data_IF_536418756990
#
_entry.id   IF_536418756990
#
_cell.length_a   1.000
_cell.length_b   1.000
_cell.length_c   1.000
_cell.angle_alpha   90.00
_cell.angle_beta   90.00
_cell.angle_gamma   90.00
#
_symmetry.space_group_name_H-M   'P 1'
#
loop_
_entity.id
_entity.type
_entity.pdbx_description
1 polymer ?
#
# COMPACT_ATOMS: atom_id res chain seq x y z
N UNK A 1 -18.72 38.00 -26.03
CA UNK A 1 -17.48 37.95 -25.70
C UNK A 1 -18.20 36.42 -26.53
N UNK A 2 -18.50 36.61 -27.62
CA UNK A 2 -18.60 35.43 -28.84
C UNK A 2 -17.58 34.74 -28.96
N UNK A 3 -17.40 33.27 -28.84
CA UNK A 3 -16.52 32.37 -29.23
C UNK A 3 -15.59 31.89 -28.83
N UNK A 4 -16.14 31.04 -27.60
CA UNK A 4 -15.37 29.89 -26.69
C UNK A 4 -16.67 28.65 -26.62
N UNK A 5 -16.24 27.32 -28.10
CA UNK A 5 -17.06 26.39 -27.90
C UNK A 5 -17.21 26.06 -27.00
N UNK A 6 -17.90 24.97 -26.16
CA UNK A 6 -17.29 24.00 -24.61
C UNK A 6 -16.32 23.57 -24.62
N UNK A 7 -15.39 23.74 -23.55
CA UNK A 7 -14.62 23.49 -22.79
C UNK A 7 -14.48 21.87 -23.54
N UNK A 8 -15.38 21.16 -23.76
CA UNK A 8 -15.06 19.82 -24.67
C UNK A 8 -14.86 20.07 -26.14
N UNK A 9 -15.36 20.94 -26.55
CA UNK A 9 -15.19 21.29 -28.24
C UNK A 9 -13.50 21.62 -28.23
N UNK A 10 -13.19 22.64 -27.45
CA UNK A 10 -11.73 23.28 -27.50
C UNK A 10 -10.84 21.65 -27.18
N UNK A 11 -11.31 20.91 -26.04
CA UNK A 11 -9.61 20.01 -25.49
C UNK A 11 -9.89 18.76 -26.43
N UNK A 12 -11.59 18.42 -27.05
CA UNK A 12 -11.74 17.10 -27.69
C UNK A 12 -11.46 16.82 -28.89
N UNK A 13 -11.34 17.92 -29.70
CA UNK A 13 -10.75 18.05 -31.09
C UNK A 13 -9.57 18.07 -31.38
N UNK A 14 -9.01 17.04 -32.39
CA UNK A 14 -7.33 17.37 -32.88
C UNK A 14 -7.58 17.01 -34.06
N UNK A 15 -7.07 18.21 -35.32
CA UNK A 15 -6.78 18.00 -36.24
C UNK A 15 -8.36 17.78 -37.16
N UNK A 16 -9.25 18.34 -36.28
CA UNK A 16 -10.54 17.91 -36.48
C UNK A 16 -11.02 16.20 -36.69
N UNK A 17 -10.27 15.68 -35.67
CA UNK A 17 -11.60 15.08 -35.07
C UNK A 17 -11.40 14.35 -34.03
N UNK A 18 -12.51 13.83 -33.47
CA UNK A 18 -12.65 13.83 -32.12
C UNK A 18 -12.13 12.73 -31.37
N UNK A 19 -11.45 13.30 -30.59
CA UNK A 19 -10.36 12.37 -29.23
C UNK A 19 -11.26 11.14 -28.73
N UNK A 20 -10.67 9.69 -28.43
CA UNK A 20 -11.08 8.77 -27.87
C UNK A 20 -10.97 9.63 -26.01
N UNK A 21 -11.74 9.10 -25.41
CA UNK A 21 -11.59 9.56 -24.04
C UNK A 21 -9.96 9.06 -23.30
N UNK A 22 -9.59 8.40 -23.58
CA UNK A 22 -8.32 7.94 -23.30
C UNK A 22 -7.13 9.20 -23.43
N UNK A 23 -7.82 9.59 -24.62
CA UNK A 23 -6.31 10.57 -24.96
C UNK A 23 -7.03 12.30 -24.92
N UNK A 24 -8.26 12.22 -24.62
CA UNK A 24 -8.48 13.62 -24.26
C UNK A 24 -8.49 13.63 -22.47
N UNK A 25 -8.16 12.35 -21.82
CA UNK A 25 -7.94 12.48 -20.50
C UNK A 25 -6.45 12.36 -20.28
N UNK A 26 -5.31 11.87 -20.95
CA UNK A 26 -3.80 12.66 -21.34
C UNK A 26 -4.20 13.80 -21.50
N UNK A 27 -4.60 14.37 -22.37
CA UNK A 27 -4.73 15.80 -22.65
C UNK A 27 -5.16 16.93 -21.67
N UNK A 28 -5.76 16.34 -20.75
CA UNK A 28 -6.45 17.30 -19.59
C UNK A 28 -5.14 16.98 -18.79
N UNK A 29 -4.51 16.06 -18.44
CA UNK A 29 -3.52 16.02 -17.31
C UNK A 29 -2.72 16.49 -17.54
N UNK A 30 -2.00 16.59 -18.82
CA UNK A 30 -1.12 17.59 -19.56
C UNK A 30 -1.15 19.00 -19.23
N UNK A 31 -2.12 19.13 -19.88
CA UNK A 31 -2.61 20.72 -19.28
C UNK A 31 -2.53 20.74 -17.85
N UNK A 32 -2.84 20.27 -17.05
CA UNK A 32 -3.40 20.77 -15.68
C UNK A 32 -1.42 20.43 -15.32
N UNK A 33 -0.57 19.79 -15.76
CA UNK A 33 1.00 19.59 -15.60
C UNK A 33 1.35 20.35 -15.45
N UNK A 34 1.55 21.68 -17.29
CA UNK A 34 1.75 22.73 -17.53
C UNK A 34 1.56 24.06 -16.75
N UNK A 35 0.13 23.69 -15.93
CA UNK A 35 -0.14 24.82 -15.15
C UNK A 35 0.40 24.81 -13.88
N UNK A 36 1.13 23.56 -13.28
CA UNK A 36 1.93 22.92 -12.21
C UNK A 36 3.00 23.58 -12.32
N UNK A 37 3.66 23.16 -13.67
CA UNK A 37 4.86 23.60 -13.89
C UNK A 37 5.51 24.91 -14.07
N UNK A 38 4.52 25.53 -14.84
CA UNK A 38 4.30 27.00 -15.08
C UNK A 38 4.16 27.38 -13.81
N UNK A 39 3.94 26.92 -12.69
CA UNK A 39 4.25 28.11 -11.16
C UNK A 39 5.18 26.97 -10.00
N UNK A 40 6.02 27.34 -9.68
CA UNK A 40 6.71 26.38 -8.72
C UNK A 40 6.36 27.01 -7.54
N UNK A 41 6.34 25.69 -6.67
CA UNK A 41 6.10 25.61 -5.28
C UNK A 41 7.35 26.36 -4.52
N UNK A 42 8.31 26.68 -4.88
CA UNK A 42 9.65 27.83 -4.45
C UNK A 42 9.98 28.71 -5.26
N UNK A 43 10.18 29.57 -4.28
CA UNK A 43 10.43 30.96 -4.96
C UNK A 43 12.17 30.91 -5.59
N UNK A 44 12.36 32.10 -5.93
CA UNK A 44 13.46 31.98 -6.61
C UNK A 44 15.08 31.47 -5.58
N UNK A 45 14.45 31.64 -4.16
CA UNK A 45 15.95 31.46 -3.36
C UNK A 45 15.44 30.13 -2.50
N UNK A 46 14.51 29.50 -3.31
CA UNK A 46 14.43 28.10 -3.10
C UNK A 46 13.47 28.14 -1.63
N UNK A 47 12.47 28.79 -1.07
CA UNK A 47 11.69 29.42 0.04
C UNK A 47 10.40 28.79 -0.54
N UNK A 48 9.33 27.89 0.17
CA UNK A 48 8.46 27.51 -0.16
C UNK A 48 7.43 28.76 0.04
N UNK A 49 6.58 28.44 -0.90
CA UNK A 49 5.56 29.81 -1.72
C UNK A 49 4.50 29.35 -0.97
N UNK A 50 3.92 30.46 0.10
CA UNK A 50 2.72 29.82 0.82
C UNK A 50 1.83 31.59 1.06
N UNK A 51 0.50 31.42 0.12
CA UNK A 51 0.14 30.37 0.07
C UNK A 51 0.11 29.86 -1.28
N UNK A 52 0.05 28.21 -1.45
CA UNK A 52 0.61 27.94 -2.76
C UNK A 52 0.06 28.35 -4.00
N UNK A 53 0.83 28.26 -4.81
CA UNK A 53 0.13 28.69 -6.92
C UNK A 53 -0.85 28.09 -7.02
N UNK A 54 -2.21 29.11 -7.27
CA UNK A 54 -3.44 28.73 -7.37
C UNK A 54 -3.95 27.35 -7.66
N UNK A 55 -3.56 27.25 -9.59
CA UNK A 55 -3.44 25.81 -9.48
C UNK A 55 -3.33 24.76 -9.33
N UNK A 56 -2.18 24.77 -8.08
CA UNK A 56 -1.95 23.47 -7.51
C UNK A 56 -2.61 23.79 -5.87
N UNK A 57 -2.82 24.45 -6.09
CA UNK A 57 -4.35 24.61 -4.96
C UNK A 57 -5.57 23.84 -5.04
N UNK A 58 -6.02 24.48 -6.09
CA UNK A 58 -7.49 23.88 -6.87
C UNK A 58 -7.04 22.45 -7.37
N UNK A 59 -5.99 22.08 -7.98
CA UNK A 59 -5.98 20.30 -8.06
C UNK A 59 -6.17 19.77 -6.98
N UNK A 60 -5.50 20.53 -6.12
CA UNK A 60 -5.13 19.66 -4.73
C UNK A 60 -6.45 19.33 -3.76
N UNK A 61 -7.89 20.07 -4.02
CA UNK A 61 -8.68 20.14 -3.66
C UNK A 61 -9.71 18.86 -3.51
N UNK A 62 -10.29 18.17 -2.47
CA UNK A 62 -10.99 16.78 -2.48
C UNK A 62 -11.66 16.33 -3.78
N UNK A 63 -12.48 17.59 -4.32
CA UNK A 63 -12.99 17.64 -5.50
C UNK A 63 -12.34 17.32 -6.48
N UNK A 64 -11.38 17.75 -6.68
CA UNK A 64 -10.27 17.04 -7.88
C UNK A 64 -9.42 16.20 -7.31
N UNK A 65 -8.46 16.03 -6.83
CA UNK A 65 -7.57 15.33 -6.17
C UNK A 65 -7.92 13.80 -6.31
N UNK A 66 -9.09 13.59 -5.73
CA UNK A 66 -9.59 12.24 -5.85
C UNK A 66 -10.12 11.71 -7.17
N UNK A 67 -10.75 12.65 -8.10
CA UNK A 67 -11.07 11.83 -9.51
C UNK A 67 -9.61 11.66 -10.18
N UNK A 68 -8.93 12.30 -10.34
CA UNK A 68 -7.47 12.44 -10.58
C UNK A 68 -6.89 11.28 -10.14
N UNK A 69 -6.32 11.00 -8.82
CA UNK A 69 -5.79 9.49 -8.54
C UNK A 69 -6.87 8.82 -8.87
N UNK A 70 -8.43 8.19 -8.71
CA UNK A 70 -9.37 7.66 -9.59
C UNK A 70 -9.26 7.01 -11.18
N UNK A 71 -8.07 8.02 -11.69
CA UNK A 71 -7.89 7.75 -12.96
C UNK A 71 -7.09 6.42 -13.02
N UNK A 72 -6.37 6.52 -12.17
CA UNK A 72 -5.07 5.02 -12.00
C UNK A 72 -5.88 3.99 -12.32
N UNK A 73 -7.09 3.66 -11.99
CA UNK A 73 -7.98 2.65 -11.86
C UNK A 73 -8.45 2.21 -13.22
N UNK A 74 -8.15 3.11 -14.55
CA UNK A 74 -8.19 2.78 -16.28
C UNK A 74 -7.05 1.62 -16.28
N UNK A 75 -5.94 1.45 -15.56
CA UNK A 75 -4.53 0.88 -15.77
C UNK A 75 -4.26 1.01 -17.06
N UNK A 76 -5.02 2.27 -17.73
CA UNK A 76 -3.51 2.50 -18.81
C UNK A 76 -2.46 3.08 -19.16
N UNK A 77 -1.62 2.18 -19.45
CA UNK A 77 0.31 2.68 -19.44
C UNK A 77 0.17 4.11 -19.17
N UNK A 78 0.25 4.95 -20.59
CA UNK A 78 0.19 6.11 -20.97
C UNK A 78 -0.52 7.40 -19.85
N UNK A 79 -1.89 6.75 -19.52
CA UNK A 79 -2.42 7.75 -19.09
C UNK A 79 -2.19 7.72 -17.03
N UNK A 80 -1.25 6.61 -16.68
CA UNK A 80 -1.03 6.18 -15.89
C UNK A 80 -0.08 6.98 -15.25
N UNK A 81 1.02 6.56 -16.42
CA UNK A 81 2.52 7.74 -16.44
C UNK A 81 2.50 9.27 -16.08
N UNK A 82 1.15 9.48 -16.88
CA UNK A 82 0.90 11.00 -16.83
C UNK A 82 0.50 11.49 -15.59
N UNK A 83 -0.54 10.47 -14.56
CA UNK A 83 -1.24 10.84 -13.95
C UNK A 83 -0.27 11.15 -12.20
N UNK A 84 0.45 10.08 -12.20
CA UNK A 84 1.61 9.79 -11.25
C UNK A 84 2.58 10.99 -11.61
N UNK A 85 2.97 11.42 -12.53
CA UNK A 85 4.02 12.62 -12.86
C UNK A 85 3.33 13.65 -12.43
N UNK A 86 2.23 14.38 -12.90
CA UNK A 86 1.24 14.87 -12.30
C UNK A 86 1.00 15.09 -10.67
N UNK A 87 0.93 14.05 -9.99
CA UNK A 87 0.59 14.21 -8.58
C UNK A 87 2.15 14.14 -7.88
N UNK A 88 3.08 13.70 -8.38
CA UNK A 88 4.49 14.22 -8.02
C UNK A 88 4.58 15.13 -7.99
N UNK A 89 4.50 16.21 -9.22
CA UNK A 89 4.63 17.78 -9.16
C UNK A 89 3.69 18.16 -8.14
N UNK A 90 2.32 17.89 -8.28
CA UNK A 90 1.42 18.59 -7.70
C UNK A 90 1.89 18.27 -6.18
N UNK A 91 2.05 17.50 -5.43
CA UNK A 91 2.57 17.00 -3.68
C UNK A 91 3.93 18.03 -3.23
N UNK A 92 4.71 18.04 -4.19
CA UNK A 92 5.86 19.06 -4.15
C UNK A 92 5.67 20.13 -3.33
N UNK A 93 5.93 19.91 -1.54
CA UNK A 93 5.57 21.14 -0.53
C UNK A 93 4.13 21.29 -0.48
N UNK A 94 3.16 20.43 -0.61
CA UNK A 94 1.89 20.42 -0.76
C UNK A 94 1.52 20.03 0.71
N UNK A 95 0.66 20.77 1.57
CA UNK A 95 0.30 20.40 2.82
C UNK A 95 -0.88 19.35 2.77
N UNK A 96 -1.22 19.03 1.47
CA UNK A 96 -2.43 18.22 1.56
C UNK A 96 -1.28 16.27 1.41
N UNK A 97 -0.33 16.31 1.12
CA UNK A 97 0.32 15.34 1.21
C UNK A 97 0.51 14.30 1.85
N UNK A 98 0.38 14.71 3.53
CA UNK A 98 -0.40 13.55 4.72
C UNK A 98 -1.19 12.97 4.65
N UNK A 99 -2.67 13.35 3.84
CA UNK A 99 -3.51 12.99 3.91
C UNK A 99 -3.16 12.29 2.57
N UNK A 100 -2.94 12.05 1.44
CA UNK A 100 -3.08 11.92 0.55
C UNK A 100 -3.58 10.13 0.17
N UNK A 101 -3.61 9.53 1.42
CA UNK A 101 -3.88 7.84 1.34
C UNK A 101 -5.48 7.73 1.54
N UNK A 102 -5.96 8.98 1.83
CA UNK A 102 -7.43 9.18 2.03
C UNK A 102 -8.11 8.85 0.91
N UNK A 103 -7.20 9.29 -0.52
CA UNK A 103 -7.59 8.93 -1.75
C UNK A 103 -7.30 7.72 -2.50
N UNK A 104 -7.06 6.80 -2.08
CA UNK A 104 -6.58 5.22 -2.55
C UNK A 104 -5.83 5.06 -3.32
N UNK A 105 -4.90 6.66 -3.79
CA UNK A 105 -3.87 6.59 -4.60
C UNK A 105 -2.86 4.88 -4.40
N UNK A 106 -2.12 4.85 -3.37
CA UNK A 106 -1.82 3.47 -2.96
C UNK A 106 -2.24 2.01 -3.52
N UNK A 107 -3.31 2.03 -2.73
CA UNK A 107 -4.29 0.92 -3.61
C UNK A 107 -4.19 0.61 -5.12
N UNK A 108 -4.74 1.83 -5.77
CA UNK A 108 -5.18 2.06 -7.21
C UNK A 108 -3.55 1.81 -8.07
N UNK A 109 -2.70 2.10 -7.37
CA UNK A 109 -1.07 2.14 -7.91
C UNK A 109 -0.49 0.32 -7.92
N UNK A 110 -0.91 0.45 -6.88
CA UNK A 110 -0.40 -1.31 -6.53
C UNK A 110 -1.21 -2.23 -7.47
N UNK A 111 -2.33 -2.02 -7.63
CA UNK A 111 -3.31 -2.54 -8.79
C UNK A 111 -2.38 -2.39 -10.15
N UNK A 112 -2.06 -1.71 -10.61
CA UNK A 112 -1.41 -1.29 -11.76
C UNK A 112 -0.10 -2.53 -12.46
N UNK A 113 -1.00 -3.20 -13.42
CA UNK A 113 0.10 -4.23 -13.76
C UNK A 113 1.06 -4.15 -15.23
N UNK A 114 1.05 -3.03 -15.91
CA UNK A 114 1.90 -2.55 -16.73
C UNK A 114 3.28 -2.28 -16.05
N UNK A 115 4.18 -2.20 -17.16
CA UNK A 115 5.64 -2.58 -17.29
C UNK A 115 6.68 -0.92 -17.10
N UNK A 116 5.57 0.13 -17.17
CA UNK A 116 6.22 1.30 -17.33
C UNK A 116 6.55 2.16 -14.99
N UNK A 117 6.50 0.83 -14.77
CA UNK A 117 5.99 1.15 -12.80
C UNK A 117 7.20 2.23 -12.70
N UNK A 118 8.41 2.79 -13.24
CA UNK A 118 9.49 3.18 -12.99
C UNK A 118 9.15 4.85 -12.26
N UNK A 119 8.34 5.54 -12.37
CA UNK A 119 7.50 6.93 -12.70
C UNK A 119 6.93 6.36 -10.93
N UNK A 120 5.72 5.11 -10.95
CA UNK A 120 5.32 4.63 -10.03
C UNK A 120 6.06 4.43 -8.90
N UNK A 121 7.43 3.52 -9.00
CA UNK A 121 8.63 3.39 -7.71
C UNK A 121 8.78 4.62 -7.12
N UNK A 122 9.59 5.81 -8.55
CA UNK A 122 10.07 7.12 -7.53
C UNK A 122 9.13 8.02 -6.44
N UNK A 123 7.93 7.89 -7.21
CA UNK A 123 6.65 8.45 -6.23
C UNK A 123 6.45 7.49 -5.34
N UNK A 124 6.43 6.42 -5.01
CA UNK A 124 6.30 5.69 -3.91
C UNK A 124 7.15 5.78 -2.77
N UNK A 125 8.62 6.24 -3.64
CA UNK A 125 9.78 5.73 -2.84
C UNK A 125 9.71 7.51 -2.42
N UNK A 126 9.50 8.31 -2.68
CA UNK A 126 9.21 9.82 -2.35
C UNK A 126 8.15 10.08 -0.89
N UNK A 127 7.16 9.53 -1.24
CA UNK A 127 5.81 9.62 -0.46
C UNK A 127 5.07 8.69 0.79
N UNK A 128 5.79 7.34 0.75
CA UNK A 128 5.27 6.50 1.61
C UNK A 128 5.41 6.81 2.87
N UNK A 129 6.43 7.48 3.09
CA UNK A 129 6.93 7.45 4.69
C UNK A 129 6.06 9.15 5.30
N UNK A 130 5.62 9.44 4.24
CA UNK A 130 5.02 11.18 4.34
C UNK A 130 3.66 11.03 5.05
N UNK A 131 3.46 10.31 4.65
CA UNK A 131 1.39 9.83 5.36
C UNK A 131 1.08 9.81 6.59
N UNK A 132 0.54 11.25 7.31
CA UNK A 132 -0.06 11.30 8.09
C UNK A 132 -0.93 9.73 8.66
N UNK A 133 -0.63 8.45 8.47
CA UNK A 133 -1.33 7.32 8.55
C UNK A 133 -0.24 6.63 9.79
N UNK A 134 -1.53 6.08 11.02
CA UNK A 134 -1.09 5.34 11.90
C UNK A 134 -1.55 4.20 12.13
N UNK A 135 -0.82 3.19 11.85
CA UNK A 135 -0.76 1.99 12.16
C UNK A 135 -1.21 1.62 13.87
N UNK A 136 -2.46 1.77 14.40
CA UNK A 136 -2.22 1.83 15.75
C UNK A 136 -1.62 0.30 16.41
N UNK A 137 -1.20 0.79 17.18
CA UNK A 137 -0.25 -0.20 18.57
C UNK A 137 0.51 -1.64 17.98
N UNK A 138 1.28 -0.97 17.47
CA UNK A 138 2.80 -2.17 17.46
C UNK A 138 2.89 -1.98 19.41
N UNK A 139 2.12 -3.15 19.75
CA UNK A 139 2.22 -3.65 21.42
C UNK A 139 2.58 -5.36 20.88
N UNK A 140 2.64 -6.01 19.47
CA UNK A 140 3.11 -7.46 19.51
C UNK A 140 3.03 -7.69 18.01
N UNK A 141 4.12 -7.03 17.43
CA UNK A 141 4.98 -7.10 16.34
C UNK A 141 6.16 -6.99 16.37
N UNK A 142 7.27 -7.35 16.69
CA UNK A 142 8.67 -7.54 16.41
C UNK A 142 9.54 -7.55 14.63
N UNK A 143 8.55 -6.48 14.31
CA UNK A 143 9.67 -5.94 12.74
C UNK A 143 9.64 -4.34 12.92
N UNK A 144 10.98 -4.04 12.49
CA UNK A 144 11.37 -2.68 12.53
C UNK A 144 10.14 -1.64 11.85
N UNK A 145 10.84 -0.36 13.14
CA UNK A 145 10.37 0.63 13.03
C UNK A 145 9.80 1.27 12.22
N UNK A 146 10.20 0.90 10.53
CA UNK A 146 10.10 1.39 9.21
C UNK A 146 8.65 0.98 8.58
N UNK A 147 8.01 -0.44 8.97
CA UNK A 147 6.79 -1.06 7.92
C UNK A 147 5.78 -0.37 8.89
N UNK A 148 5.88 0.18 10.39
CA UNK A 148 4.79 0.50 10.95
C UNK A 148 4.54 2.41 10.93
N UNK A 149 5.40 2.69 9.92
CA UNK A 149 5.65 4.22 9.55
C UNK A 149 5.24 3.90 8.06
N UNK A 150 5.10 3.22 7.27
CA UNK A 150 5.34 3.31 5.94
C UNK A 150 3.52 3.16 5.75
N UNK A 151 2.91 4.02 5.12
CA UNK A 151 1.43 3.32 4.24
C UNK A 151 1.34 2.47 3.39
N UNK A 152 2.19 1.73 3.14
CA UNK A 152 2.50 0.48 2.30
C UNK A 152 3.06 -0.72 3.68
N UNK A 153 2.73 -0.77 4.80
CA UNK A 153 2.77 -1.76 5.66
C UNK A 153 2.08 -2.74 5.87
N UNK A 154 0.35 -2.48 5.62
CA UNK A 154 -0.42 -2.96 5.93
C UNK A 154 -0.39 -4.24 3.99
N UNK A 155 0.28 -3.48 3.43
CA UNK A 155 0.50 -4.29 1.95
C UNK A 155 1.41 -4.86 1.64
N UNK A 156 2.48 -4.46 1.39
CA UNK A 156 3.89 -4.70 1.23
C UNK A 156 4.51 -5.88 2.21
N UNK A 157 5.07 -6.66 1.79
CA UNK A 157 5.96 -7.26 2.90
C UNK A 157 7.29 -6.12 2.88
N UNK A 158 7.71 -6.37 4.66
CA UNK A 158 8.39 -5.80 5.37
C UNK A 158 9.70 -5.36 4.84
N UNK A 159 10.43 -6.52 3.84
CA UNK A 159 11.56 -6.91 2.90
C UNK A 159 11.49 -5.78 1.53
N UNK A 160 10.10 -5.79 0.96
CA UNK A 160 9.73 -4.89 -0.10
C UNK A 160 9.93 -3.13 0.31
N UNK A 161 9.70 -2.75 1.62
CA UNK A 161 9.75 -1.60 2.72
C UNK A 161 10.98 -0.76 2.56
N UNK A 162 11.80 -2.12 3.20
CA UNK A 162 13.04 -2.13 3.36
C UNK A 162 13.56 -2.15 1.97
N UNK A 163 13.64 -2.25 0.49
CA UNK A 163 14.09 -2.56 0.30
C UNK A 163 13.64 -1.32 -0.93
N UNK A 164 12.48 -0.69 -0.93
CA UNK A 164 11.71 0.64 -1.28
C UNK A 164 12.79 1.65 -1.05
N UNK A 165 13.41 1.48 0.76
CA UNK A 165 14.14 2.59 1.05
C UNK A 165 15.38 2.52 0.83
N UNK A 166 16.13 1.71 0.84
CA UNK A 166 17.54 1.33 1.37
C UNK A 166 18.17 1.16 -0.68
N UNK A 167 17.26 1.20 -1.67
CA UNK A 167 17.97 1.30 -2.88
C UNK A 167 17.37 2.26 -3.87
N UNK A 168 17.92 2.56 -5.14
CA UNK A 168 17.24 3.84 -6.01
C UNK A 168 15.59 2.69 -6.68
N UNK A 169 15.04 3.93 -7.04
CA UNK A 169 13.74 3.57 -7.76
C UNK A 169 13.54 2.50 -8.58
N UNK A 170 14.57 2.59 -9.47
CA UNK A 170 14.62 1.66 -10.44
C UNK A 170 15.24 0.58 -10.36
N UNK A 171 16.09 0.21 -8.98
CA UNK A 171 16.07 -1.13 -8.16
C UNK A 171 15.15 -1.19 -7.83
N UNK A 172 13.92 -1.26 -7.15
CA UNK A 172 12.98 -1.22 -6.92
C UNK A 172 11.73 -1.69 -8.15
N UNK A 173 12.06 -0.91 -8.93
CA UNK A 173 11.17 -1.00 -10.40
C UNK A 173 11.10 -2.54 -11.10
N UNK A 174 12.36 -2.85 -10.63
CA UNK A 174 13.29 -4.41 -10.83
C UNK A 174 12.67 -5.25 -10.48
N UNK A 175 13.11 -5.30 -8.98
CA UNK A 175 12.14 -6.56 -8.51
C UNK A 175 10.81 -6.22 -8.10
N UNK A 176 9.94 -5.09 -8.24
CA UNK A 176 8.94 -5.36 -8.41
C UNK A 176 7.61 -6.21 -9.08
N UNK A 177 8.87 -5.85 -10.47
CA UNK A 177 8.22 -6.61 -11.63
C UNK A 177 8.66 -8.21 -12.13
N UNK A 178 10.01 -8.48 -11.17
CA UNK A 178 10.71 -9.80 -11.74
C UNK A 178 10.05 -10.55 -10.94
N UNK A 179 11.07 -11.74 -10.17
CA UNK A 179 10.61 -12.50 -9.46
C UNK A 179 12.25 -12.89 -9.26
N UNK A 180 11.87 -12.96 -7.33
CA UNK A 180 13.40 -12.04 -6.54
C UNK A 180 13.55 -13.22 -5.37
N UNK A 181 14.54 -14.05 -5.29
CA UNK A 181 14.45 -15.21 -4.10
C UNK A 181 16.13 -14.88 -3.83
N UNK A 182 16.01 -14.08 -2.66
CA UNK A 182 17.22 -13.23 -2.13
C UNK A 182 17.41 -13.54 -0.87
N UNK A 183 18.49 -13.02 0.06
CA UNK A 183 18.43 -13.06 1.93
C UNK A 183 17.89 -11.62 1.72
N UNK A 184 17.99 -10.34 0.17
CA UNK A 184 17.28 -9.11 0.99
C UNK A 184 15.78 -8.95 0.06
N UNK A 185 15.65 -10.11 -0.90
CA UNK A 185 14.08 -9.69 -0.96
C UNK A 185 13.38 -11.12 -1.22
N UNK A 186 12.32 -11.57 -1.13
CA UNK A 186 11.70 -12.51 -1.91
C UNK A 186 10.39 -12.03 -2.48
N UNK A 187 10.60 -11.83 -3.46
CA UNK A 187 9.24 -11.21 -4.35
C UNK A 187 9.17 -12.00 -5.68
N UNK A 188 7.98 -12.76 -6.21
CA UNK A 188 7.74 -12.57 -7.43
C UNK A 188 6.07 -12.40 -7.86
N UNK A 189 5.76 -12.95 -9.53
CA UNK A 189 4.61 -12.85 -9.88
C UNK A 189 3.45 -13.31 -8.95
N UNK A 190 3.45 -14.51 -8.69
CA UNK A 190 2.14 -15.07 -7.38
C UNK A 190 1.97 -14.38 -6.43
N UNK A 191 3.26 -13.88 -5.54
CA UNK A 191 2.88 -12.35 -4.70
C UNK A 191 2.63 -11.44 -4.89
N UNK A 192 2.74 -11.03 -6.63
CA UNK A 192 2.05 -9.37 -6.43
C UNK A 192 1.02 -9.84 -7.04
N UNK A 193 0.49 -10.85 -7.55
CA UNK A 193 -1.12 -11.47 -8.47
C UNK A 193 -1.46 -11.60 -6.67
N UNK A 194 -1.23 -12.31 -5.63
CA UNK A 194 -2.00 -12.27 -4.68
C UNK A 194 -2.15 -10.75 -3.51
N UNK A 195 -1.57 -9.79 -3.63
CA UNK A 195 -1.40 -8.71 -3.96
C UNK A 195 -2.62 -7.54 -4.50
N UNK A 196 -2.72 -8.12 -5.74
CA UNK A 196 -3.45 -7.02 -6.66
C UNK A 196 -5.36 -7.68 -6.21
N UNK A 197 -5.34 -8.88 -6.35
CA UNK A 197 -6.10 -9.79 -5.59
C UNK A 197 -6.72 -9.21 -4.57
N UNK A 198 -5.86 -8.95 -3.34
CA UNK A 198 -6.62 -9.07 -2.15
C UNK A 198 -7.30 -7.01 -1.98
N UNK A 199 -6.32 -6.56 -3.26
CA UNK A 199 -6.75 -5.18 -3.17
C UNK A 199 -7.90 -4.80 -3.73
N UNK A 200 -8.04 -5.48 -4.67
CA UNK A 200 -9.46 -5.58 -5.79
C UNK A 200 -10.59 -6.37 -5.23
N UNK A 201 -10.63 -7.31 -3.81
CA UNK A 201 -11.55 -7.88 -3.08
C UNK A 201 -11.50 -6.60 -2.33
N UNK A 202 -11.03 -5.73 -1.52
CA UNK A 202 -11.11 -4.64 -0.74
C UNK A 202 -11.66 -3.56 -1.90
N UNK A 203 -11.58 -3.22 -2.99
CA UNK A 203 -12.34 -2.58 -3.93
C UNK A 203 -13.52 -2.49 -4.55
N UNK A 204 -13.94 -4.25 -4.12
CA UNK A 204 -15.33 -4.46 -4.73
C UNK A 204 -16.18 -3.98 -4.85
N UNK A 205 -16.61 -2.90 -3.73
CA UNK A 205 -18.53 -2.39 -4.05
C UNK A 205 -17.43 -1.14 -4.35
N UNK A 206 -16.58 -0.85 -4.44
CA UNK A 206 -16.48 0.72 -4.87
C UNK A 206 -16.30 0.81 -6.54
N UNK A 207 -15.13 -0.21 -6.98
CA UNK A 207 -14.92 -0.65 -8.39
C UNK A 207 -16.71 -0.31 -9.47
N UNK A 208 -17.55 -1.33 -9.07
CA UNK A 208 -18.43 -0.62 -9.95
C UNK A 208 -19.29 0.00 -9.60
N UNK A 209 -19.50 0.67 -8.41
CA UNK A 209 -20.53 1.73 -8.52
C UNK A 209 -19.50 3.30 -9.09
N UNK A 210 -18.04 2.88 -9.39
CA UNK A 210 -17.34 4.12 -10.11
C UNK A 210 -17.62 3.61 -11.56
N UNK A 211 -18.02 2.31 -11.83
CA UNK A 211 -18.58 2.19 -13.42
C UNK A 211 -19.68 2.34 -13.93
N UNK A 212 -20.68 2.33 -13.08
CA UNK A 212 -22.32 2.74 -12.99
C UNK A 212 -21.94 4.12 -12.83
N UNK A 213 -21.06 4.92 -12.26
CA UNK A 213 -21.32 6.43 -11.64
C UNK A 213 -20.18 7.26 -12.03
N UNK A 214 -19.34 7.38 -12.70
CA UNK A 214 -17.87 8.04 -12.70
C UNK A 214 -17.52 9.10 -12.34
N UNK A 215 -18.80 9.65 -11.40
CA UNK A 215 -18.62 10.67 -10.20
C UNK A 215 -18.63 10.20 -9.02
N UNK A 216 -18.53 8.99 -8.92
CA UNK A 216 -18.89 8.39 -7.62
C UNK A 216 -17.22 8.59 -6.65
N UNK A 217 -16.79 8.41 -5.31
CA UNK A 217 -15.95 9.45 -5.16
C UNK A 217 -15.43 8.26 -4.05
N UNK A 218 -14.12 7.52 -3.79
CA UNK A 218 -13.54 6.34 -3.28
C UNK A 218 -13.52 7.03 -1.83
N UNK A 219 -13.79 6.27 -0.94
CA UNK A 219 -14.17 6.55 0.66
C UNK A 219 -13.13 5.55 1.11
N UNK A 220 -11.90 6.40 1.90
CA UNK A 220 -10.92 5.58 1.93
C UNK A 220 -11.38 4.20 3.19
N UNK A 221 -11.27 3.46 3.37
CA UNK A 221 -10.89 2.01 4.60
C UNK A 221 -9.80 1.81 4.70
N UNK A 222 -8.88 1.31 5.22
CA UNK A 222 -8.12 0.76 5.96
C UNK A 222 -8.13 -0.49 5.22
N UNK A 223 -6.50 -1.12 4.78
CA UNK A 223 -6.68 -2.26 4.37
C UNK A 223 -6.27 -3.45 5.62
N UNK A 224 -6.61 -4.29 6.02
CA UNK A 224 -5.95 -4.94 7.15
C UNK A 224 -4.93 -5.47 6.24
N UNK A 225 -4.26 -5.99 7.37
CA UNK A 225 -2.58 -6.29 6.91
C UNK A 225 -2.83 -8.07 5.60
N UNK A 226 -1.79 -7.49 5.31
CA UNK A 226 -1.74 -8.81 3.90
C UNK A 226 -0.34 -9.75 4.19
N UNK A 227 -1.16 -11.19 4.56
CA UNK A 227 -0.15 -11.72 5.19
C UNK A 227 0.06 -12.93 3.81
N UNK A 228 1.37 -12.65 4.03
CA UNK A 228 1.99 -13.74 2.21
C UNK A 228 2.40 -15.08 2.36
N UNK A 229 1.73 -16.06 2.03
CA UNK A 229 1.50 -17.61 2.41
C UNK A 229 2.71 -17.78 2.05
N UNK A 230 3.78 -17.17 1.23
CA UNK A 230 5.07 -17.42 0.48
C UNK A 230 6.47 -17.28 1.32
N UNK A 231 6.34 -16.65 2.80
CA UNK A 231 6.97 -15.73 3.73
C UNK A 231 6.62 -16.60 4.87
N UNK A 232 5.65 -17.65 5.54
CA UNK A 232 5.05 -17.93 6.53
C UNK A 232 6.11 -18.69 7.15
N UNK A 233 7.56 -19.36 6.79
CA UNK A 233 8.31 -19.68 7.38
C UNK A 233 9.61 -18.75 7.20
N UNK A 234 9.51 -17.56 6.65
CA UNK A 234 10.79 -16.84 6.68
C UNK A 234 10.83 -16.05 8.01
N UNK A 235 11.87 -15.51 8.78
CA UNK A 235 11.94 -14.59 9.48
C UNK A 235 12.90 -13.35 8.98
N UNK A 236 12.11 -12.31 8.72
CA UNK A 236 12.68 -11.36 8.31
C UNK A 236 13.28 -10.16 9.41
N UNK A 237 14.53 -9.91 9.14
CA UNK A 237 15.42 -9.62 10.39
C UNK A 237 16.25 -8.14 9.73
N UNK A 238 16.11 -6.91 10.08
CA UNK A 238 16.64 -5.86 10.01
C UNK A 238 16.46 -5.33 8.50
N UNK A 239 17.35 -6.33 7.30
CA UNK A 239 17.12 -6.04 6.24
C UNK A 239 17.00 -7.43 5.25
N UNK A 240 16.96 -8.30 6.34
CA UNK A 240 17.55 -9.89 5.25
C UNK A 240 16.25 -10.94 6.31
N UNK A 241 15.93 -11.52 4.89
CA UNK A 241 15.66 -13.24 5.76
C UNK A 241 16.85 -14.00 5.82
N UNK A 242 16.80 -14.01 7.09
CA UNK A 242 17.42 -15.13 8.33
C UNK A 242 17.56 -16.40 7.33
N UNK A 243 17.01 -16.90 6.90
CA UNK A 243 17.28 -18.27 6.27
C UNK A 243 17.85 -18.80 5.01
N UNK A 244 17.56 -17.53 4.16
CA UNK A 244 18.27 -17.00 2.95
C UNK A 244 19.96 -16.58 3.08
N UNK A 245 19.78 -15.82 4.41
CA UNK A 245 21.16 -15.37 4.74
C UNK A 245 22.14 -16.58 5.33
N UNK A 246 21.57 -17.32 5.97
CA UNK A 246 22.18 -18.71 6.41
C UNK A 246 22.34 -19.68 5.32
N UNK A 247 21.67 -19.58 4.28
CA UNK A 247 22.12 -20.70 3.49
C UNK A 247 23.54 -20.33 2.31
N UNK A 248 24.16 -20.82 2.91
CA UNK A 248 26.02 -20.79 2.27
C UNK A 248 26.50 -21.64 1.27
N UNK A 249 24.86 -22.22 0.74
CA UNK A 249 25.38 -23.00 -0.33
C UNK A 249 25.03 -22.74 -1.57
N UNK A 250 23.46 -21.70 -1.52
CA UNK A 250 22.82 -20.98 -2.21
C UNK A 250 23.42 -19.63 -2.82
N UNK A 251 23.85 -19.02 -1.37
CA UNK A 251 24.00 -17.59 -1.49
C UNK A 251 25.81 -17.58 -0.68
N UNK A 252 26.37 -17.70 -1.24
CA UNK A 252 28.02 -17.73 -0.63
C UNK A 252 28.69 -16.36 -0.77
N UNK A 253 29.09 -15.89 0.65
CA UNK A 253 29.57 -14.58 0.56
C UNK A 253 28.67 -13.44 0.92
N UNK A 254 27.21 -14.01 1.25
CA UNK A 254 26.82 -12.71 0.76
C UNK A 254 26.66 -11.27 1.43
N UNK A 255 26.84 -10.39 0.77
CA UNK A 255 27.41 -9.11 1.53
C UNK A 255 26.18 -8.23 2.42
N UNK A 256 26.76 -8.44 3.93
CA UNK A 256 25.79 -7.87 5.37
C UNK A 256 26.66 -5.87 5.08
N UNK A 257 25.63 -5.63 4.99
CA UNK A 257 25.76 -3.90 5.09
C UNK A 257 26.09 -3.20 6.43
N UNK A 258 25.80 -3.83 7.19
CA UNK A 258 25.69 -3.45 8.58
C UNK A 258 25.77 -4.86 9.59
N UNK A 259 26.61 -5.12 9.59
CA UNK A 259 26.73 -6.64 11.05
C UNK A 259 26.16 -6.26 11.95
N UNK A 260 26.49 -5.34 12.89
CA UNK A 260 26.47 -4.86 13.88
C UNK A 260 24.99 -4.50 13.97
N UNK A 261 24.55 -3.50 13.56
CA UNK A 261 23.17 -3.20 13.25
C UNK A 261 22.03 -5.21 13.33
N UNK A 262 22.69 -5.54 12.07
CA UNK A 262 21.95 -7.10 11.91
C UNK A 262 22.07 -7.51 13.54
N UNK A 263 23.37 -8.01 13.99
CA UNK A 263 23.28 -8.75 15.10
C UNK A 263 22.46 -8.22 16.71
N UNK A 264 22.31 -7.10 16.23
CA UNK A 264 21.60 -6.11 17.43
C UNK A 264 19.85 -6.51 17.91
N UNK A 265 19.87 -6.54 15.66
CA UNK A 265 18.00 -6.89 15.60
C UNK A 265 17.64 -8.22 15.78
N UNK A 266 18.47 -8.70 15.66
CA UNK A 266 18.23 -10.40 15.83
C UNK A 266 18.27 -10.74 17.29
N UNK A 267 18.88 -10.56 17.75
CA UNK A 267 19.29 -10.37 19.53
C UNK A 267 17.95 -10.17 20.37
N UNK A 268 17.60 -8.59 19.30
CA UNK A 268 16.00 -8.61 19.83
C UNK A 268 15.17 -8.62 19.67
N UNK A 269 15.10 -9.70 18.35
CA UNK A 269 13.72 -10.24 17.66
C UNK A 269 13.63 -11.36 18.64
N UNK A 270 14.84 -12.13 18.73
CA UNK A 270 14.80 -13.09 19.77
C UNK A 270 14.31 -13.43 21.53
N UNK A 271 14.59 -12.42 22.27
CA UNK A 271 14.34 -11.85 22.93
C UNK A 271 12.91 -11.81 23.24
N UNK A 272 12.14 -10.72 22.38
CA UNK A 272 10.83 -10.86 22.03
C UNK A 272 10.07 -11.90 22.01
N UNK A 273 10.50 -12.90 20.69
CA UNK A 273 10.18 -14.14 21.08
C UNK A 273 10.07 -15.41 22.13
N UNK A 274 10.76 -15.20 22.92
CA UNK A 274 11.57 -15.76 23.92
C UNK A 274 9.95 -15.51 25.27
N UNK A 275 9.99 -13.89 25.20
CA UNK A 275 8.63 -13.63 25.86
C UNK A 275 7.21 -13.12 25.49
N UNK A 276 7.09 -13.75 24.15
CA UNK A 276 5.67 -13.96 23.75
C UNK A 276 4.63 -15.34 24.45
N UNK A 277 3.23 -14.83 25.31
CA UNK A 277 2.60 -15.17 25.65
C UNK A 277 1.82 -16.16 24.67
N UNK A 278 1.20 -16.94 24.93
CA UNK A 278 0.24 -17.46 24.16
C UNK A 278 -0.95 -16.73 23.71
N UNK A 279 -1.71 -16.53 22.64
CA UNK A 279 -2.87 -16.19 22.54
C UNK A 279 -4.25 -16.86 22.65
N UNK A 280 -5.00 -16.11 23.28
CA UNK A 280 -5.88 -17.17 23.93
C UNK A 280 -7.36 -16.61 23.68
N UNK A 281 -7.40 -16.34 22.12
CA UNK A 281 -8.45 -16.18 21.19
C UNK A 281 -8.61 -16.88 19.74
N UNK A 282 -10.09 -17.35 20.00
CA UNK A 282 -9.73 -18.78 18.71
C UNK A 282 -10.78 -17.70 17.68
N UNK A 283 -10.38 -18.71 16.57
CA UNK A 283 -11.29 -18.33 15.26
C UNK A 283 -12.81 -17.28 15.31
N UNK A 284 -13.31 -18.54 15.92
CA UNK A 284 -14.73 -18.50 16.13
C UNK A 284 -15.45 -17.27 17.10
N UNK A 285 -14.28 -17.05 18.36
CA UNK A 285 -14.38 -15.76 18.81
C UNK A 285 -14.16 -14.69 18.06
N UNK A 286 -13.46 -14.62 17.01
CA UNK A 286 -13.04 -13.59 16.34
C UNK A 286 -14.37 -13.18 15.24
N UNK A 287 -14.87 -13.97 14.86
CA UNK A 287 -15.43 -14.51 13.88
C UNK A 287 -17.16 -13.48 14.59
N UNK A 288 -17.33 -14.36 15.69
CA UNK A 288 -17.95 -13.50 16.99
C UNK A 288 -18.54 -11.89 17.19
N UNK A 289 -17.46 -11.56 17.29
CA UNK A 289 -16.77 -10.44 17.73
C UNK A 289 -17.01 -9.09 16.24
N UNK A 290 -16.97 -9.87 15.33
CA UNK A 290 -17.28 -9.35 14.26
C UNK A 290 -19.13 -9.05 13.93
N UNK A 291 -20.02 -9.81 14.97
CA UNK A 291 -21.24 -10.03 14.55
C UNK A 291 -21.57 -10.46 13.53
N UNK A 292 -20.22 -11.96 13.36
CA UNK A 292 -21.24 -12.87 12.63
C UNK A 292 -21.15 -14.33 13.35
N UNK A 293 -21.90 -15.35 12.99
CA UNK A 293 -22.36 -16.64 13.30
C UNK A 293 -21.36 -17.39 12.15
N UNK A 294 -20.51 -18.30 12.94
CA UNK A 294 -19.55 -19.29 12.18
C UNK A 294 -20.96 -20.22 11.35
N UNK A 295 -21.61 -20.34 11.81
CA UNK A 295 -22.99 -20.98 10.88
C UNK A 295 -23.32 -20.90 9.78
N UNK A 296 -23.25 -19.01 9.45
CA UNK A 296 -23.57 -18.65 8.12
C UNK A 296 -22.11 -18.29 7.03
N UNK A 297 -21.32 -18.58 7.60
CA UNK A 297 -20.01 -18.82 6.53
C UNK A 297 -20.23 -19.75 6.07
N UNK A 298 -19.95 -20.11 4.72
CA UNK A 298 -19.32 -21.53 3.96
C UNK A 298 -18.10 -20.40 2.88
N UNK A 299 -17.56 -21.54 2.44
CA UNK A 299 -16.51 -21.17 1.21
C UNK A 299 -16.24 -20.11 0.35
N UNK A 300 -18.06 -20.14 0.22
CA UNK A 300 -18.68 -18.73 -1.44
C UNK A 300 -19.03 -17.42 -0.85
N UNK A 301 -19.23 -17.46 0.43
CA UNK A 301 -20.05 -16.45 0.60
C UNK A 301 -18.61 -15.38 2.03
N UNK A 302 -17.92 -16.14 2.53
CA UNK A 302 -17.23 -16.24 3.64
C UNK A 302 -16.27 -14.72 3.58
N UNK A 303 -15.67 -14.53 2.58
CA UNK A 303 -15.02 -13.45 2.33
C UNK A 303 -15.71 -12.48 2.30
N UNK A 304 -16.68 -12.48 1.64
CA UNK A 304 -17.85 -11.18 1.31
C UNK A 304 -18.18 -10.86 2.17
N UNK A 305 -18.99 -11.30 3.48
CA UNK A 305 -19.25 -11.60 4.83
C UNK A 305 -18.55 -11.00 5.29
N UNK A 306 -17.38 -11.00 5.62
CA UNK A 306 -16.59 -10.87 6.72
C UNK A 306 -15.54 -9.47 6.36
N UNK A 307 -15.65 -9.18 4.83
CA UNK A 307 -15.26 -7.54 4.34
C UNK A 307 -16.76 -6.77 4.72
N UNK A 308 -17.45 -7.13 4.28
CA UNK A 308 -18.41 -6.42 5.27
C UNK A 308 -18.99 -5.83 6.17
N UNK A 309 -18.71 -7.41 6.62
CA UNK A 309 -18.90 -6.85 8.38
C UNK A 309 -17.32 -5.93 8.81
N UNK A 310 -16.45 -6.05 8.21
CA UNK A 310 -15.30 -5.05 8.75
C UNK A 310 -15.16 -3.82 8.17
N UNK A 311 -16.24 -3.38 6.89
CA UNK A 311 -16.60 -2.22 6.38
C UNK A 311 -17.60 -1.44 7.39
N UNK A 312 -18.54 -2.36 8.06
CA UNK A 312 -19.51 -1.82 8.83
C UNK A 312 -18.81 -1.16 10.12
N UNK A 313 -17.89 -1.85 11.12
CA UNK A 313 -17.06 -1.68 12.00
C UNK A 313 -16.18 -0.55 11.69
N UNK A 314 -15.60 -0.76 10.61
CA UNK A 314 -14.78 0.55 10.16
C UNK A 314 -15.02 1.78 10.22
N UNK A 315 -16.41 1.78 9.51
CA UNK A 315 -16.98 2.99 9.26
C UNK A 315 -17.60 3.61 10.88
N UNK A 316 -17.68 2.81 11.54
CA UNK A 316 -18.68 2.82 12.77
C UNK A 316 -17.52 3.79 13.55
N UNK A 317 -16.54 2.74 13.53
CA UNK A 317 -15.45 3.38 14.57
C UNK A 317 -13.92 3.97 13.71
N UNK A 318 -14.48 4.65 12.80
CA UNK A 318 -13.37 5.14 11.94
C UNK A 318 -12.89 6.17 13.06
N UNK A 319 -11.03 6.52 13.43
CA UNK A 319 -10.21 6.60 14.43
C UNK A 319 -10.59 8.67 14.51
N UNK A 320 -10.68 9.20 13.18
CA UNK A 320 -11.78 10.22 13.09
C UNK A 320 -12.68 10.58 13.89
N UNK A 321 -13.87 9.92 13.82
CA UNK A 321 -14.72 9.71 14.34
C UNK A 321 -15.00 9.66 15.83
N UNK A 322 -14.06 8.53 16.46
CA UNK A 322 -14.34 7.72 17.70
C UNK A 322 -12.87 7.72 18.37
N UNK A 323 -12.50 8.19 18.83
CA UNK A 323 -11.16 7.98 19.82
C UNK A 323 -11.00 6.80 20.46
N UNK A 324 -11.90 6.30 21.20
CA UNK A 324 -12.23 4.93 21.74
C UNK A 324 -12.58 3.78 21.24
N UNK A 325 -12.85 3.80 20.12
CA UNK A 325 -13.13 2.65 19.48
C UNK A 325 -12.20 1.83 19.18
N UNK A 326 -10.78 1.75 20.25
CA UNK A 326 -8.89 0.90 20.46
C UNK A 326 -9.07 -0.19 20.41
N UNK A 327 -9.99 -1.24 20.83
CA UNK A 327 -10.13 -2.02 20.95
C UNK A 327 -10.60 -3.63 19.78
N UNK A 328 -11.67 -2.93 19.00
CA UNK A 328 -12.12 -3.96 18.57
C UNK A 328 -11.04 -4.35 16.91
N UNK A 329 -10.23 -3.30 16.40
CA UNK A 329 -9.36 -3.67 15.70
C UNK A 329 -8.64 -4.56 15.63
N UNK A 330 -7.86 -4.91 16.78
CA UNK A 330 -6.93 -6.09 17.03
C UNK A 330 -7.74 -7.89 16.51
N UNK A 331 -9.23 -7.83 16.37
CA UNK A 331 -9.32 -8.67 16.28
C UNK A 331 -9.30 -9.53 14.80
N UNK A 332 -9.36 -8.05 13.89
CA UNK A 332 -9.58 -8.08 12.35
C UNK A 332 -8.65 -8.54 11.74
N UNK A 333 -7.16 -8.90 12.40
CA UNK A 333 -6.26 -9.47 10.80
C UNK A 333 -6.03 -10.84 11.46
N UNK A 334 -6.51 -11.26 13.09
CA UNK A 334 -6.96 -12.87 12.82
C UNK A 334 -7.85 -13.50 12.16
N UNK A 335 -8.96 -12.62 11.62
CA UNK A 335 -10.13 -13.26 11.07
C UNK A 335 -9.57 -12.95 9.12
N UNK A 336 -9.24 -11.84 9.22
CA UNK A 336 -8.46 -11.82 7.36
C UNK A 336 -7.59 -12.72 7.33
N UNK A 337 -6.67 -14.03 8.36
CA UNK A 337 -6.07 -14.56 8.28
C UNK A 337 -6.33 -16.03 7.71
N UNK A 338 -7.79 -16.06 7.69
CA UNK A 338 -8.38 -17.24 6.63
C UNK A 338 -7.64 -18.65 7.71
N UNK A 339 -8.66 -19.00 8.51
CA UNK A 339 -8.24 -20.17 9.45
C UNK A 339 -6.50 -20.06 10.51
N UNK A 340 -6.79 -20.06 11.36
CA UNK A 340 -5.98 -20.57 12.49
C UNK A 340 -5.77 -21.98 11.86
N UNK A 341 -4.61 -22.35 11.07
CA UNK A 341 -4.71 -24.04 10.84
C UNK A 341 -4.84 -24.35 12.54
N UNK A 342 -5.75 -25.15 12.13
CA UNK A 342 -6.00 -26.04 13.48
C UNK A 342 -5.98 -27.55 13.45
N UNK A 343 -4.45 -27.78 12.66
CA UNK A 343 -3.55 -28.78 12.39
C UNK A 343 -1.92 -28.13 12.52
N UNK A 344 -1.90 -27.25 12.71
CA UNK A 344 -0.20 -26.79 13.14
C UNK A 344 -0.26 -26.57 14.43
N UNK A 345 0.47 -27.44 15.12
CA UNK A 345 1.03 -27.72 16.21
C UNK A 345 1.24 -25.71 17.33
N UNK A 346 0.02 -25.07 17.36
CA UNK A 346 0.05 -24.05 18.10
C UNK A 346 1.05 -24.06 19.60
N UNK A 347 1.72 -25.06 19.33
CA UNK A 347 2.74 -25.16 20.69
C UNK A 347 4.21 -25.08 20.25
N UNK A 348 4.67 -24.76 19.41
CA UNK A 348 5.81 -24.77 18.97
C UNK A 348 6.40 -23.29 18.76
N UNK A 349 7.10 -22.74 19.93
CA UNK A 349 7.69 -21.69 19.65
C UNK A 349 8.18 -20.68 18.60
N UNK A 350 8.30 -19.47 17.78
CA UNK A 350 9.29 -19.65 16.48
C UNK A 350 10.67 -19.36 17.18
N UNK A 351 11.09 -19.79 18.84
CA UNK A 351 12.09 -20.04 18.93
C UNK A 351 12.66 -21.58 18.38
N UNK A 352 12.17 -21.71 18.03
CA UNK A 352 12.36 -23.45 16.99
C UNK A 352 12.45 -23.01 15.53
N UNK A 353 12.12 -21.89 15.10
CA UNK A 353 12.64 -21.40 13.76
C UNK A 353 14.06 -20.79 13.98
N UNK A 354 13.89 -20.43 14.65
CA UNK A 354 15.41 -19.11 15.11
C UNK A 354 16.89 -20.44 15.20
N UNK A 355 16.24 -21.50 16.05
CA UNK A 355 16.94 -21.94 16.39
C UNK A 355 17.58 -23.77 15.35
N UNK A 356 16.47 -23.74 14.54
CA UNK A 356 16.77 -24.36 13.42
C UNK A 356 17.37 -23.68 12.16
N UNK A 357 17.44 -22.31 12.43
CA UNK A 357 17.39 -21.60 11.51
C UNK A 357 19.29 -21.27 11.59
N UNK A 358 19.58 -20.62 12.75
CA UNK A 358 21.46 -20.43 12.75
C UNK A 358 22.05 -21.80 13.64
N UNK A 359 21.47 -22.90 12.90
CA UNK A 359 22.66 -24.17 13.93
C UNK A 359 22.22 -25.47 12.52
N UNK A 360 21.62 -25.06 11.43
CA UNK A 360 21.66 -25.99 9.97
C UNK A 360 22.83 -24.88 9.74
#
# INVERSE_FOLDING_TARGET
TEGVGSLIDQLGYSQGALLDYTTLAIRCVDVLRKLCDSCCSRDLRGGVVRPLPKPRRVISQPQCLTHLTQLLLTFDPPLVERVVSLLHVLLDQNPCLPRLYLTGVFFFILMYTGSNVLPIARFLKDVHLLQAFRLEDSHHMSSTDLTSRSVLGNMLPDAMIAYLENHPAEKFAEIFLGNFDSPEAIWNAEMRRFLIGRIASHLADFSPRLHSNTRAVYQYIGIPLIVYPQLENELFCHNYYLRHLCDTIRFPDWPIRDPIALLRDILRAWREENEKKPVDMSYNDAIHELGLEASQLNPSNEEALIRRAYYQISIKYHPDKNPDGRTTHYLLVIIWDGKPNVNTDASLPRIHKVYLTILE
#
